data_IF_721707375612
#
_entry.id   IF_721707375612
#
_cell.length_a   1.000
_cell.length_b   1.000
_cell.length_c   1.000
_cell.angle_alpha   90.00
_cell.angle_beta   90.00
_cell.angle_gamma   90.00
#
_symmetry.space_group_name_H-M   'P 1'
#
loop_
_entity.id
_entity.type
_entity.pdbx_description
1 polymer ?
#
# COMPACT_ATOMS: atom_id res chain seq x y z
N UNK A 1 19.19 28.45 -56.42
CA UNK A 1 18.41 27.47 -57.12
C UNK A 1 18.13 26.81 -55.46
N UNK A 2 17.19 27.28 -55.39
CA UNK A 2 15.59 26.78 -55.29
C UNK A 2 15.06 25.07 -54.57
N UNK A 3 14.68 25.70 -53.35
CA UNK A 3 13.12 25.18 -53.20
C UNK A 3 13.36 23.78 -52.82
N UNK A 4 12.24 22.55 -52.13
CA UNK A 4 11.20 22.81 -51.45
C UNK A 4 10.81 22.90 -50.05
N UNK A 5 9.48 23.24 -49.56
CA UNK A 5 8.56 23.24 -48.52
C UNK A 5 7.81 22.14 -49.14
N UNK A 6 7.26 21.30 -48.18
CA UNK A 6 5.61 20.77 -48.31
C UNK A 6 5.76 20.29 -47.07
N UNK A 7 4.65 20.53 -46.19
CA UNK A 7 3.26 20.49 -45.81
C UNK A 7 2.84 19.37 -45.45
N UNK A 8 2.61 19.01 -44.59
CA UNK A 8 1.43 18.09 -43.87
C UNK A 8 1.30 19.35 -42.66
N UNK A 9 0.50 19.69 -42.39
CA UNK A 9 -1.09 19.42 -42.05
C UNK A 9 -1.84 18.77 -40.97
N UNK A 10 -2.46 19.37 -40.58
CA UNK A 10 -3.17 19.10 -39.22
C UNK A 10 -4.28 18.74 -39.55
N UNK A 11 -5.68 17.82 -38.68
CA UNK A 11 -7.14 17.90 -39.74
C UNK A 11 -7.48 18.72 -38.98
N UNK A 12 -8.02 20.42 -39.17
CA UNK A 12 -9.49 20.65 -38.74
C UNK A 12 -10.97 20.05 -39.44
N UNK A 13 -11.60 20.26 -38.77
CA UNK A 13 -12.56 20.37 -38.93
C UNK A 13 -13.27 20.72 -40.41
N UNK A 14 -13.83 19.92 -41.47
CA UNK A 14 -15.06 20.81 -42.24
C UNK A 14 -16.25 19.92 -42.01
N UNK A 15 -17.20 21.08 -41.95
CA UNK A 15 -19.09 20.66 -42.05
C UNK A 15 -19.24 21.19 -43.20
N UNK A 16 -20.00 20.36 -43.76
CA UNK A 16 -21.01 20.89 -44.80
C UNK A 16 -22.23 20.58 -44.76
N UNK A 17 -23.16 21.45 -44.75
CA UNK A 17 -24.49 21.13 -44.01
C UNK A 17 -25.67 20.92 -45.22
N UNK A 18 -26.44 20.97 -45.16
CA UNK A 18 -27.96 20.71 -46.14
C UNK A 18 -28.70 19.48 -44.77
N UNK A 19 -29.48 19.47 -44.32
CA UNK A 19 -31.24 20.24 -44.31
C UNK A 19 -31.27 20.77 -43.01
N UNK A 20 -32.67 21.91 -43.64
CA UNK A 20 -32.76 23.06 -42.66
C UNK A 20 -33.67 22.39 -41.85
N UNK A 21 -33.44 23.19 -40.68
CA UNK A 21 -34.90 23.62 -39.77
C UNK A 21 -35.83 24.51 -40.39
N UNK A 22 -37.43 24.44 -40.03
CA UNK A 22 -38.46 24.28 -38.70
C UNK A 22 -39.75 24.01 -39.01
N UNK A 23 -40.76 24.66 -38.39
CA UNK A 23 -40.61 24.69 -37.14
C UNK A 23 -41.12 23.91 -36.22
N UNK A 24 -41.88 24.19 -35.16
CA UNK A 24 -42.51 23.38 -33.71
C UNK A 24 -43.78 22.61 -34.38
N UNK A 25 -44.19 21.66 -33.59
CA UNK A 25 -45.35 21.34 -33.33
C UNK A 25 -44.92 20.59 -31.77
N UNK A 26 -45.30 21.60 -30.65
CA UNK A 26 -45.38 21.50 -29.50
C UNK A 26 -46.54 20.47 -29.30
N UNK A 27 -46.35 18.92 -29.32
CA UNK A 27 -47.38 17.81 -28.73
C UNK A 27 -47.37 17.94 -28.04
N UNK A 28 -47.91 18.43 -27.01
CA UNK A 28 -48.31 18.56 -25.64
C UNK A 28 -48.13 17.15 -25.19
N UNK A 29 -47.40 16.69 -24.42
CA UNK A 29 -47.59 15.47 -23.39
C UNK A 29 -48.51 16.05 -22.65
N UNK A 30 -50.01 15.54 -23.41
CA UNK A 30 -51.23 15.26 -22.65
C UNK A 30 -50.95 14.82 -21.64
N UNK A 31 -50.40 15.48 -20.25
CA UNK A 31 -50.89 14.58 -19.13
C UNK A 31 -52.19 14.08 -18.78
N UNK A 32 -52.30 12.69 -19.41
CA UNK A 32 -53.20 11.84 -19.01
C UNK A 32 -53.56 12.13 -17.17
N UNK A 33 -54.38 13.28 -16.75
CA UNK A 33 -54.81 12.99 -15.39
C UNK A 33 -55.00 11.62 -15.21
N UNK A 34 -54.04 10.45 -14.19
CA UNK A 34 -55.15 9.53 -13.74
C UNK A 34 -55.38 10.16 -12.78
N UNK A 35 -56.89 9.77 -12.80
CA UNK A 35 -57.97 10.09 -11.25
C UNK A 35 -57.34 9.29 -10.77
N UNK A 36 -57.20 10.17 -9.28
CA UNK A 36 -56.53 9.85 -7.97
C UNK A 36 -57.98 8.96 -7.68
N UNK A 37 -57.65 7.64 -6.91
CA UNK A 37 -58.47 6.83 -6.10
C UNK A 37 -59.86 5.97 -6.35
N UNK A 38 -59.61 5.29 -7.55
CA UNK A 38 -60.47 4.23 -8.34
C UNK A 38 -59.46 2.91 -9.06
N UNK A 39 -59.71 2.06 -8.01
CA UNK A 39 -58.57 0.53 -7.91
C UNK A 39 -59.08 -0.02 -9.33
N UNK A 40 -58.22 0.39 -10.40
CA UNK A 40 -58.02 -0.67 -11.64
C UNK A 40 -57.98 -2.11 -11.29
N UNK A 41 -59.25 -2.51 -11.91
CA UNK A 41 -59.09 -4.44 -11.40
C UNK A 41 -58.20 -5.30 -12.35
N UNK A 42 -57.30 -5.95 -11.61
CA UNK A 42 -56.44 -6.86 -12.12
C UNK A 42 -56.46 -7.26 -13.60
N UNK A 43 -57.76 -7.25 -14.04
CA UNK A 43 -58.18 -7.79 -15.69
C UNK A 43 -57.59 -6.45 -16.36
N UNK A 44 -57.96 -5.30 -15.82
CA UNK A 44 -58.18 -4.44 -16.72
C UNK A 44 -56.88 -3.84 -16.53
N UNK A 45 -55.92 -3.89 -15.88
CA UNK A 45 -54.40 -4.22 -15.96
C UNK A 45 -54.02 -4.92 -16.95
N UNK A 46 -54.24 -6.01 -16.97
CA UNK A 46 -53.36 -7.11 -18.08
C UNK A 46 -54.06 -6.71 -19.37
N UNK A 47 -55.44 -6.34 -19.76
CA UNK A 47 -55.81 -5.99 -21.20
C UNK A 47 -55.18 -4.48 -21.72
N UNK A 48 -54.39 -3.62 -20.75
CA UNK A 48 -54.10 -2.49 -21.28
C UNK A 48 -52.76 -2.49 -21.10
N UNK A 49 -51.91 -3.75 -20.56
CA UNK A 49 -50.72 -4.11 -20.80
C UNK A 49 -50.49 -4.92 -22.39
N UNK A 50 -51.46 -5.56 -22.78
CA UNK A 50 -51.46 -6.45 -24.05
C UNK A 50 -51.55 -5.06 -25.23
N UNK A 51 -52.87 -3.89 -24.97
CA UNK A 51 -52.45 -3.04 -26.05
C UNK A 51 -51.15 -2.35 -26.28
N UNK A 52 -50.33 -1.82 -25.08
CA UNK A 52 -48.97 -1.42 -25.07
C UNK A 52 -48.30 -2.06 -25.42
N UNK A 53 -48.26 -3.79 -26.05
CA UNK A 53 -47.64 -4.64 -26.95
C UNK A 53 -46.87 -5.26 -25.71
N UNK A 54 -46.64 -5.28 -24.56
CA UNK A 54 -46.14 -5.93 -23.47
C UNK A 54 -46.59 -7.88 -24.26
N UNK A 55 -45.32 -8.57 -24.22
CA UNK A 55 -45.50 -9.67 -24.15
C UNK A 55 -45.76 -10.55 -22.61
N UNK A 56 -47.06 -11.52 -23.29
CA UNK A 56 -47.70 -12.55 -22.34
C UNK A 56 -46.96 -12.85 -20.94
N UNK A 57 -45.74 -13.41 -21.52
CA UNK A 57 -45.09 -13.78 -20.40
C UNK A 57 -44.54 -12.94 -19.47
N UNK A 58 -44.32 -11.70 -19.88
CA UNK A 58 -43.79 -10.07 -18.76
C UNK A 58 -45.35 -10.30 -17.79
N UNK A 59 -46.57 -10.12 -17.98
CA UNK A 59 -47.85 -9.68 -17.59
C UNK A 59 -47.77 -10.84 -16.52
N UNK A 60 -47.53 -12.20 -17.18
CA UNK A 60 -47.74 -13.00 -16.01
C UNK A 60 -46.28 -12.87 -14.74
N UNK A 61 -45.01 -12.87 -15.46
CA UNK A 61 -43.96 -12.78 -14.20
C UNK A 61 -44.82 -11.16 -13.50
N UNK A 62 -45.37 -9.91 -13.87
CA UNK A 62 -45.67 -9.46 -13.17
C UNK A 62 -46.92 -9.15 -12.03
N UNK A 63 -47.90 -9.90 -12.38
CA UNK A 63 -48.72 -10.69 -11.65
C UNK A 63 -48.89 -12.06 -10.83
N UNK A 64 -47.57 -12.55 -10.68
CA UNK A 64 -47.25 -13.99 -9.98
C UNK A 64 -46.25 -13.22 -9.20
N UNK A 65 -45.80 -12.78 -8.27
CA UNK A 65 -44.47 -12.60 -7.13
C UNK A 65 -43.68 -13.88 -7.21
N UNK A 66 -43.12 -14.05 -7.55
CA UNK A 66 -41.71 -14.83 -7.55
C UNK A 66 -42.12 -16.20 -6.75
N UNK A 67 -42.21 -17.35 -6.48
CA UNK A 67 -42.96 -17.33 -5.22
C UNK A 67 -41.74 -17.66 -3.57
N UNK A 68 -42.60 -17.22 -3.10
CA UNK A 68 -42.23 -16.99 -1.80
C UNK A 68 -42.94 -18.37 -0.82
N UNK A 69 -43.00 -19.33 -1.65
CA UNK A 69 -43.39 -20.30 -0.68
C UNK A 69 -42.16 -20.74 0.44
N UNK A 70 -42.92 -21.22 1.61
CA UNK A 70 -41.64 -21.21 2.61
C UNK A 70 -40.69 -22.55 2.40
N UNK A 71 -40.76 -23.24 1.10
CA UNK A 71 -39.88 -24.13 0.87
C UNK A 71 -39.00 -23.44 -0.30
N UNK A 72 -39.37 -23.11 -1.03
CA UNK A 72 -38.48 -21.53 -1.80
C UNK A 72 -37.38 -21.17 -1.35
N UNK A 73 -37.59 -20.20 0.35
CA UNK A 73 -36.87 -19.67 0.87
C UNK A 73 -35.76 -20.60 1.77
N UNK A 74 -36.29 -21.85 2.14
CA UNK A 74 -35.45 -22.87 2.88
C UNK A 74 -34.37 -23.31 1.85
N UNK A 75 -34.56 -23.59 0.18
CA UNK A 75 -33.62 -23.82 -0.25
C UNK A 75 -33.06 -22.42 -1.16
N UNK A 76 -33.35 -21.81 -1.06
CA UNK A 76 -31.96 -20.53 -1.66
C UNK A 76 -30.99 -20.76 0.07
N UNK A 77 -31.76 -20.46 1.20
CA UNK A 77 -31.21 -20.38 2.75
C UNK A 77 -30.08 -21.70 2.41
N UNK A 78 -30.28 -22.97 1.92
CA UNK A 78 -29.24 -24.00 1.39
C UNK A 78 -28.59 -24.00 0.71
N UNK A 79 -28.90 -23.18 -0.54
CA UNK A 79 -27.84 -22.92 -1.66
C UNK A 79 -27.01 -21.89 -1.26
N UNK A 80 -27.35 -20.50 -0.62
CA UNK A 80 -26.17 -19.72 0.10
C UNK A 80 -25.57 -20.35 1.22
N UNK A 81 -25.93 -20.97 1.69
CA UNK A 81 -24.81 -22.33 2.82
C UNK A 81 -24.04 -22.80 2.06
N UNK A 82 -24.65 -23.35 1.25
CA UNK A 82 -23.29 -24.03 0.23
C UNK A 82 -22.44 -23.36 -0.89
N UNK A 83 -22.91 -22.59 -1.24
CA UNK A 83 -21.87 -21.09 -1.73
C UNK A 83 -21.47 -20.53 -0.71
N UNK A 84 -21.58 -20.17 0.42
CA UNK A 84 -20.95 -19.64 1.11
C UNK A 84 -19.67 -20.82 1.49
N UNK A 85 -19.67 -21.88 2.02
CA UNK A 85 -19.09 -23.05 2.36
C UNK A 85 -18.24 -23.32 1.18
N UNK A 86 -18.55 -23.16 0.12
CA UNK A 86 -18.10 -23.16 -1.12
C UNK A 86 -16.95 -22.34 -1.28
N UNK A 87 -17.21 -21.04 -1.00
CA UNK A 87 -16.60 -19.73 -1.00
C UNK A 87 -15.43 -19.97 0.32
N UNK A 88 -15.46 -20.12 1.33
CA UNK A 88 -14.75 -20.78 2.37
C UNK A 88 -13.80 -22.01 1.88
N UNK A 89 -13.95 -22.41 1.42
CA UNK A 89 -12.99 -23.65 1.25
C UNK A 89 -12.21 -23.29 -0.12
N UNK A 90 -12.88 -23.18 -0.56
CA UNK A 90 -11.78 -22.94 -2.19
C UNK A 90 -10.98 -21.68 -1.72
N UNK A 91 -11.77 -20.37 -1.09
CA UNK A 91 -11.21 -19.40 -0.90
C UNK A 91 -10.78 -19.21 0.68
N UNK A 92 -9.59 -19.97 1.27
CA UNK A 92 -9.54 -19.50 2.39
C UNK A 92 -9.34 -18.21 3.17
N UNK A 93 -10.35 -17.68 4.03
CA UNK A 93 -10.64 -16.15 4.36
C UNK A 93 -9.02 -15.73 4.82
N UNK A 94 -8.11 -16.37 5.51
CA UNK A 94 -6.88 -16.25 5.66
C UNK A 94 -5.67 -15.64 4.56
N UNK A 95 -6.38 -15.92 3.36
CA UNK A 95 -5.93 -15.10 2.15
C UNK A 95 -6.29 -13.94 1.73
N UNK A 96 -7.29 -13.53 2.15
CA UNK A 96 -7.89 -11.87 1.67
C UNK A 96 -7.45 -10.81 2.89
N UNK A 97 -7.71 -11.76 4.46
CA UNK A 97 -7.40 -11.24 5.71
C UNK A 97 -6.12 -10.95 6.19
N UNK A 98 -5.04 -10.30 5.36
CA UNK A 98 -3.79 -10.42 5.56
C UNK A 98 -3.47 -9.81 7.52
N UNK A 99 -2.81 -10.30 8.08
CA UNK A 99 -2.79 -9.90 9.71
C UNK A 99 -2.42 -8.45 9.38
N UNK A 100 -2.79 -7.77 10.33
CA UNK A 100 -2.50 -6.31 10.66
C UNK A 100 -1.11 -6.50 11.08
N UNK A 101 0.25 -6.13 10.93
CA UNK A 101 0.98 -5.84 11.90
C UNK A 101 1.28 -4.93 12.73
N UNK A 102 1.22 -5.60 13.86
CA UNK A 102 2.01 -4.46 14.82
C UNK A 102 2.84 -3.83 14.75
N UNK A 103 3.11 -2.79 14.45
CA UNK A 103 4.38 -2.50 13.54
C UNK A 103 5.75 -1.91 15.07
N UNK A 104 6.35 -2.35 15.05
CA UNK A 104 7.88 -2.20 15.75
C UNK A 104 7.74 -0.32 16.22
N UNK A 105 6.73 0.12 16.16
CA UNK A 105 6.47 1.41 16.09
C UNK A 105 7.58 2.10 14.44
N UNK A 106 7.15 3.35 14.17
CA UNK A 106 8.17 4.11 13.40
C UNK A 106 9.66 4.19 14.09
N UNK A 107 11.03 4.49 13.61
CA UNK A 107 11.80 4.77 14.07
C UNK A 107 11.38 6.02 14.35
N UNK A 108 11.60 6.32 15.64
CA UNK A 108 11.24 7.61 16.72
C UNK A 108 12.51 7.94 17.51
N UNK A 109 12.60 9.06 17.37
CA UNK A 109 13.85 9.75 18.56
C UNK A 109 13.31 9.79 19.80
N UNK A 110 12.02 9.10 19.96
CA UNK A 110 11.49 9.11 21.82
C UNK A 110 10.21 9.86 21.56
N UNK A 111 10.08 10.04 23.16
CA UNK A 111 8.48 11.09 23.60
C UNK A 111 8.50 12.46 23.15
N UNK A 112 7.69 12.73 23.15
CA UNK A 112 7.70 14.63 23.38
C UNK A 112 9.17 15.25 23.82
N UNK A 113 9.45 16.27 23.28
CA UNK A 113 10.36 17.16 24.29
C UNK A 113 9.43 18.32 24.31
N UNK A 114 9.25 18.15 25.97
CA UNK A 114 8.17 19.41 26.74
C UNK A 114 9.34 20.46 26.86
N UNK A 115 8.69 22.02 27.61
CA UNK A 115 9.23 22.63 27.91
C UNK A 115 9.85 22.34 29.79
N UNK A 116 8.45 21.63 30.38
CA UNK A 116 8.74 21.21 31.38
C UNK A 116 10.25 20.60 31.70
N UNK A 117 10.59 19.68 30.60
CA UNK A 117 11.65 18.91 30.98
C UNK A 117 12.73 19.40 30.54
N UNK A 118 12.76 20.25 30.28
CA UNK A 118 14.20 21.18 29.75
C UNK A 118 14.88 22.21 30.22
N UNK A 119 15.95 22.25 30.40
CA UNK A 119 16.70 23.56 31.07
C UNK A 119 16.41 25.03 30.23
N UNK A 120 15.68 26.07 30.76
CA UNK A 120 15.15 27.08 30.21
C UNK A 120 16.77 27.95 29.46
N UNK A 121 17.96 27.63 30.24
CA UNK A 121 19.03 28.35 29.55
C UNK A 121 19.56 27.60 28.06
N UNK A 122 19.17 26.06 28.07
CA UNK A 122 19.78 25.18 26.43
C UNK A 122 18.55 25.47 25.64
N UNK A 123 17.11 25.52 25.92
CA UNK A 123 16.56 25.65 24.84
C UNK A 123 16.20 27.47 24.37
N UNK A 124 17.24 28.35 25.04
CA UNK A 124 17.20 29.73 24.87
C UNK A 124 18.46 29.70 23.79
N UNK A 125 19.10 29.27 24.25
CA UNK A 125 20.72 28.83 23.13
C UNK A 125 20.49 28.23 22.11
N UNK A 126 19.65 27.05 21.92
CA UNK A 126 19.58 26.33 21.01
C UNK A 126 18.18 26.18 20.05
N UNK A 127 18.33 27.33 18.49
CA UNK A 127 16.97 27.56 18.20
C UNK A 127 16.15 26.17 17.57
N UNK A 128 17.07 24.89 17.06
CA UNK A 128 16.69 23.98 16.84
C UNK A 128 15.74 23.69 18.00
N UNK A 129 16.22 23.27 19.09
CA UNK A 129 15.90 22.75 20.49
C UNK A 129 14.03 23.66 20.58
N UNK A 130 14.44 24.70 20.37
CA UNK A 130 13.17 25.97 20.67
C UNK A 130 12.17 25.39 19.54
N UNK A 131 12.84 24.74 18.37
CA UNK A 131 11.51 24.55 17.24
C UNK A 131 10.86 23.03 17.24
N UNK A 132 12.26 22.21 18.07
CA UNK A 132 11.44 20.83 18.23
C UNK A 132 10.32 21.22 19.23
N UNK A 133 10.47 21.58 20.34
CA UNK A 133 9.76 21.45 21.34
C UNK A 133 8.08 22.14 21.27
N UNK A 134 8.09 23.15 20.19
CA UNK A 134 6.84 24.05 19.66
C UNK A 134 6.53 22.68 18.69
N UNK A 135 7.49 21.91 18.07
CA UNK A 135 6.05 21.10 17.42
C UNK A 135 5.86 19.86 17.63
N UNK A 136 6.12 19.40 18.84
CA UNK A 136 6.38 18.21 19.44
C UNK A 136 5.10 18.96 20.34
N UNK A 137 4.95 19.98 21.13
CA UNK A 137 3.54 20.69 21.58
C UNK A 137 2.82 20.75 20.51
N UNK A 138 2.73 20.98 19.13
CA UNK A 138 1.86 21.19 18.45
C UNK A 138 1.18 19.80 17.83
N UNK A 139 2.04 18.62 18.19
CA UNK A 139 1.85 17.22 17.46
C UNK A 139 0.81 16.34 18.58
N UNK A 140 1.87 16.64 19.97
CA UNK A 140 1.57 15.72 20.57
C UNK A 140 0.51 15.79 21.64
N UNK A 141 0.17 17.68 22.13
CA UNK A 141 -0.23 18.10 22.68
C UNK A 141 -1.58 18.72 22.10
N UNK A 142 -1.77 19.33 21.10
CA UNK A 142 -2.59 19.79 20.06
C UNK A 142 -3.59 19.06 19.36
N UNK A 143 -2.34 17.87 18.59
CA UNK A 143 -2.95 17.05 17.85
C UNK A 143 -2.97 17.71 16.06
N UNK A 144 -2.17 19.10 16.10
CA UNK A 144 -2.29 19.29 15.09
C UNK A 144 -0.62 19.19 13.74
N UNK A 145 -0.98 17.79 13.33
CA UNK A 145 0.09 17.53 12.40
C UNK A 145 0.40 18.62 11.31
N UNK A 146 -0.86 18.77 10.93
CA UNK A 146 -0.45 20.10 9.73
C UNK A 146 0.12 20.97 10.01
N UNK A 147 -0.14 21.68 11.12
CA UNK A 147 0.55 23.11 11.93
C UNK A 147 2.12 22.46 12.06
N UNK A 148 2.33 21.24 12.92
CA UNK A 148 3.64 20.76 13.09
C UNK A 148 4.80 20.58 11.87
N UNK A 149 3.59 20.18 11.00
CA UNK A 149 4.48 19.96 9.92
C UNK A 149 5.45 21.31 8.99
N UNK A 150 4.16 22.05 9.03
CA UNK A 150 4.45 23.80 8.52
C UNK A 150 5.32 24.64 9.33
N UNK A 151 5.54 24.16 10.35
CA UNK A 151 6.42 24.80 11.54
C UNK A 151 7.88 24.36 11.56
N UNK A 152 7.97 22.73 10.97
CA UNK A 152 9.26 21.85 10.95
C UNK A 152 9.84 22.47 9.33
N UNK A 153 8.79 22.58 8.26
CA UNK A 153 9.49 22.89 6.92
C UNK A 153 10.01 24.31 7.01
N UNK A 154 9.62 25.56 8.27
CA UNK A 154 9.34 26.96 7.81
C UNK A 154 11.14 26.43 8.83
N UNK A 155 11.26 25.76 9.60
CA UNK A 155 12.24 25.96 10.78
C UNK A 155 13.85 25.38 10.19
N UNK A 156 13.58 24.49 9.07
CA UNK A 156 14.29 23.66 8.42
C UNK A 156 14.80 24.27 7.13
N UNK A 157 14.27 25.46 7.07
CA UNK A 157 14.51 26.21 5.93
C UNK A 157 15.48 27.13 6.42
N UNK A 158 15.68 27.52 7.62
CA UNK A 158 16.71 28.65 8.70
C UNK A 158 17.64 27.50 9.32
N UNK A 159 17.73 26.21 8.77
CA UNK A 159 19.04 25.63 9.82
C UNK A 159 20.33 26.10 8.56
N UNK A 160 21.37 26.19 9.07
CA UNK A 160 22.90 26.58 8.73
C UNK A 160 23.10 25.83 8.13
N UNK A 161 23.46 25.93 6.56
CA UNK A 161 24.23 24.44 5.83
C UNK A 161 25.05 23.91 6.73
N UNK A 162 26.39 24.35 7.30
CA UNK A 162 27.62 24.56 8.04
C UNK A 162 27.04 24.17 9.60
N UNK A 163 25.45 23.67 10.05
CA UNK A 163 25.37 22.93 11.58
C UNK A 163 23.97 21.95 11.18
N UNK A 164 23.97 21.40 9.87
CA UNK A 164 23.00 20.32 9.74
C UNK A 164 23.37 19.02 10.95
N UNK A 165 24.21 19.05 11.30
CA UNK A 165 24.27 18.11 12.73
C UNK A 165 23.31 18.29 13.79
N UNK A 166 23.80 19.35 14.02
CA UNK A 166 23.14 20.45 15.64
C UNK A 166 21.16 20.09 14.87
N UNK A 167 20.60 20.12 13.80
CA UNK A 167 19.25 20.33 13.52
C UNK A 167 18.99 18.94 13.15
N UNK A 168 19.49 17.84 13.29
CA UNK A 168 19.60 16.78 13.30
C UNK A 168 17.78 15.95 13.68
N UNK A 169 17.98 16.09 14.96
CA UNK A 169 16.51 15.86 15.82
C UNK A 169 15.31 16.34 15.10
N UNK A 170 15.46 17.68 14.55
CA UNK A 170 14.91 18.25 13.86
C UNK A 170 14.32 17.46 12.68
N UNK A 171 14.96 17.13 11.77
CA UNK A 171 14.93 16.25 10.30
C UNK A 171 14.42 14.92 10.97
N UNK A 172 14.21 14.31 11.55
CA UNK A 172 13.86 13.34 12.33
C UNK A 172 12.99 13.10 12.54
N UNK A 173 12.36 14.03 13.52
CA UNK A 173 11.20 14.69 14.07
C UNK A 173 10.18 14.93 12.68
N UNK A 174 11.05 15.79 11.58
CA UNK A 174 9.89 16.21 10.69
C UNK A 174 9.82 14.63 10.04
N UNK A 175 10.17 13.78 9.93
CA UNK A 175 10.33 12.63 8.51
C UNK A 175 9.17 11.83 9.29
N UNK A 176 9.10 11.85 11.14
CA UNK A 176 7.73 11.04 11.57
C UNK A 176 6.92 11.19 11.31
N UNK A 177 6.82 12.60 11.34
CA UNK A 177 5.50 13.86 10.88
C UNK A 177 5.13 13.19 10.13
N UNK A 178 6.14 13.64 8.95
CA UNK A 178 5.85 13.16 7.25
C UNK A 178 5.28 11.83 6.80
N UNK A 179 5.35 10.50 7.72
CA UNK A 179 5.04 9.44 7.48
C UNK A 179 3.58 9.40 8.14
N UNK A 180 3.54 9.66 9.16
CA UNK A 180 1.88 10.09 9.48
C UNK A 180 1.04 10.78 8.84
N UNK A 181 1.47 11.58 7.95
CA UNK A 181 0.40 12.38 6.51
C UNK A 181 0.80 11.47 6.22
N UNK A 182 0.93 10.74 6.28
CA UNK A 182 0.91 9.78 4.25
C UNK A 182 1.92 11.09 3.06
N UNK A 183 2.86 11.59 3.45
CA UNK A 183 3.41 12.40 2.78
C UNK A 183 4.47 12.10 2.18
N UNK A 184 4.54 10.52 1.47
CA UNK A 184 5.35 9.71 0.87
C UNK A 184 6.42 10.31 -0.05
N UNK A 185 5.93 10.95 -0.99
CA UNK A 185 6.94 12.10 -1.85
C UNK A 185 8.05 12.54 -1.39
N UNK A 186 7.04 13.43 -0.36
CA UNK A 186 8.15 14.80 0.37
C UNK A 186 9.16 13.88 1.13
N UNK A 187 8.85 12.90 1.99
CA UNK A 187 9.51 12.07 2.57
C UNK A 187 10.58 11.33 1.82
N UNK A 188 10.78 10.95 0.90
CA UNK A 188 11.53 10.38 -0.12
C UNK A 188 12.43 11.39 -0.21
N UNK A 189 11.91 12.80 -1.06
CA UNK A 189 12.73 13.55 -1.71
C UNK A 189 13.73 14.38 -0.44
N UNK A 190 12.91 14.70 0.82
CA UNK A 190 13.26 15.34 2.35
C UNK A 190 15.02 14.14 2.22
N UNK A 191 14.93 12.74 2.58
CA UNK A 191 15.73 11.73 3.07
C UNK A 191 16.50 11.72 2.38
N UNK A 192 16.39 11.79 0.53
CA UNK A 192 17.34 11.82 -0.56
C UNK A 192 18.27 12.61 -0.12
N UNK A 193 17.89 14.08 -0.28
CA UNK A 193 18.81 14.82 0.20
C UNK A 193 19.85 15.17 1.07
N UNK A 194 19.65 14.44 2.81
CA UNK A 194 19.88 14.27 3.78
C UNK A 194 21.02 13.21 2.93
N UNK A 195 20.71 12.05 2.66
CA UNK A 195 21.55 11.10 3.02
C UNK A 195 22.54 11.22 1.68
N UNK A 196 22.63 12.59 0.99
CA UNK A 196 24.18 12.79 -0.30
C UNK A 196 24.97 13.70 0.68
N UNK A 197 24.78 13.95 1.69
CA UNK A 197 25.67 14.69 3.34
C UNK A 197 25.93 13.40 3.98
N UNK A 198 24.86 12.80 4.46
CA UNK A 198 25.06 11.66 5.36
C UNK A 198 24.56 10.18 4.81
N UNK A 199 25.40 9.45 4.22
CA UNK A 199 24.99 8.33 3.60
C UNK A 199 24.74 7.01 4.44
N UNK A 200 25.11 6.99 5.25
CA UNK A 200 25.13 5.90 6.72
C UNK A 200 24.16 6.40 7.90
N UNK A 201 23.32 7.56 7.53
CA UNK A 201 22.71 7.87 8.75
C UNK A 201 21.12 6.72 8.85
N UNK A 202 21.45 6.37 9.71
CA UNK A 202 20.36 4.80 9.73
C UNK A 202 18.93 5.00 9.96
N UNK A 203 18.36 6.68 10.76
CA UNK A 203 17.00 7.42 10.53
C UNK A 203 17.02 7.75 8.81
N UNK A 204 17.39 8.48 8.18
CA UNK A 204 17.29 8.44 6.87
C UNK A 204 17.19 7.60 5.97
N UNK A 205 18.25 6.77 6.35
CA UNK A 205 17.84 5.26 5.51
C UNK A 205 16.61 4.86 5.51
N UNK A 206 16.41 4.40 6.85
CA UNK A 206 15.18 3.84 7.59
C UNK A 206 13.42 4.72 6.89
N UNK A 207 13.79 6.03 6.47
CA UNK A 207 12.45 6.38 6.23
C UNK A 207 12.73 7.00 4.79
N UNK A 208 13.73 6.44 4.32
CA UNK A 208 13.56 6.90 2.52
C UNK A 208 13.71 5.24 2.30
N UNK A 209 13.91 3.83 2.23
CA UNK A 209 13.63 2.97 2.24
C UNK A 209 11.71 2.46 2.55
N UNK A 210 11.20 2.88 4.02
CA UNK A 210 10.04 2.72 4.10
C UNK A 210 8.90 3.94 2.98
N UNK A 211 9.43 5.04 2.75
CA UNK A 211 8.48 5.95 1.56
C UNK A 211 8.72 5.31 0.03
N UNK A 212 10.11 4.78 0.11
CA UNK A 212 10.37 4.13 -1.61
C UNK A 212 9.53 2.75 -1.14
N UNK A 213 9.25 2.12 -0.50
CA UNK A 213 8.38 0.63 -0.30
C UNK A 213 6.71 0.88 -0.50
N UNK A 214 6.52 2.20 0.29
CA UNK A 214 4.89 2.97 0.09
C UNK A 214 4.81 3.19 -0.99
N UNK A 215 5.34 3.47 -1.87
CA UNK A 215 5.52 4.26 -3.48
C UNK A 215 5.23 2.77 -4.18
N UNK A 216 5.84 1.63 -3.31
CA UNK A 216 5.58 0.66 -4.39
C UNK A 216 4.49 0.01 -4.76
N UNK A 217 3.50 0.40 -3.91
CA UNK A 217 2.42 -0.93 -4.04
C UNK A 217 1.49 -0.86 -5.73
N UNK A 218 1.83 0.51 -6.38
CA UNK A 218 1.36 1.04 -7.25
C UNK A 218 2.00 0.40 -8.88
N UNK A 219 2.26 -1.22 -8.61
CA UNK A 219 3.31 -1.67 -9.61
C UNK A 219 2.59 -2.32 -10.74
N UNK A 220 1.17 -2.60 -10.53
CA UNK A 220 0.50 -3.68 -11.57
C UNK A 220 0.52 -3.66 -12.59
N UNK A 221 0.87 -1.96 -13.36
CA UNK A 221 0.55 -0.99 -14.39
C UNK A 221 2.30 -0.76 -15.20
N UNK A 222 3.33 -1.16 -14.38
CA UNK A 222 4.48 -0.37 -15.07
C UNK A 222 4.84 -1.13 -16.41
N UNK A 223 5.13 -0.91 -17.23
CA UNK A 223 5.71 -1.70 -18.20
C UNK A 223 7.13 -1.55 -18.46
N UNK A 224 8.10 -2.42 -19.03
CA UNK A 224 8.76 -3.24 -19.04
C UNK A 224 10.28 -2.10 -18.47
N UNK A 225 10.21 -1.30 -19.07
CA UNK A 225 11.72 -0.55 -18.88
C UNK A 225 11.66 -0.05 -17.26
N UNK A 226 10.19 0.67 -17.05
CA UNK A 226 10.20 1.51 -15.75
C UNK A 226 10.10 0.26 -14.50
N UNK A 227 9.53 -1.13 -15.13
CA UNK A 227 9.51 -2.25 -14.07
C UNK A 227 11.17 -2.15 -13.65
N UNK A 228 12.31 -2.40 -14.76
CA UNK A 228 13.61 -2.31 -14.56
C UNK A 228 14.60 -1.34 -13.84
N UNK A 229 14.15 -0.12 -14.53
CA UNK A 229 14.59 0.85 -13.79
C UNK A 229 14.22 0.68 -12.23
N UNK A 230 13.26 0.81 -11.68
CA UNK A 230 12.36 0.77 -10.30
C UNK A 230 13.30 -0.59 -9.60
N UNK A 231 13.59 -1.58 -10.16
CA UNK A 231 14.24 -2.85 -9.86
C UNK A 231 15.44 -2.47 -9.35
N UNK A 232 16.23 -1.38 -10.65
CA UNK A 232 17.61 -1.07 -10.06
C UNK A 232 17.72 -0.40 -9.17
N UNK A 233 16.71 0.66 -9.02
CA UNK A 233 16.83 1.40 -7.86
C UNK A 233 16.29 1.12 -6.76
N UNK A 234 15.34 -0.26 -6.17
CA UNK A 234 15.33 -0.82 -5.21
C UNK A 234 16.35 -1.94 -4.54
N UNK A 235 17.64 -1.95 -5.79
CA UNK A 235 18.85 -3.10 -5.24
C UNK A 235 19.64 -1.62 -4.70
N UNK A 236 19.38 -0.68 -5.39
CA UNK A 236 20.74 0.09 -4.95
C UNK A 236 20.04 0.60 -3.49
N UNK A 237 18.60 0.85 -3.23
CA UNK A 237 18.70 1.16 -1.67
C UNK A 237 18.76 -0.15 -0.83
N UNK A 238 18.53 -1.37 -1.29
CA UNK A 238 18.84 -2.29 -0.16
C UNK A 238 20.26 -2.67 -0.22
N UNK A 239 21.22 -2.15 -0.70
CA UNK A 239 22.73 -2.07 -1.01
C UNK A 239 23.12 -0.78 0.10
N UNK A 240 22.38 0.26 0.00
CA UNK A 240 22.51 0.86 0.63
C UNK A 240 21.80 1.03 2.66
N UNK A 241 20.88 -0.17 2.54
CA UNK A 241 20.95 -0.50 4.46
C UNK A 241 21.81 -1.47 4.18
N UNK A 242 22.70 -1.88 3.62
CA UNK A 242 23.66 -3.24 4.01
C UNK A 242 24.83 -2.29 4.54
N UNK A 243 25.17 -1.34 4.06
CA UNK A 243 26.59 -0.34 4.58
C UNK A 243 25.71 -0.03 5.37
N UNK A 244 24.74 0.56 5.67
CA UNK A 244 24.40 1.28 7.05
C UNK A 244 24.23 0.32 8.03
N UNK A 245 24.10 -0.75 8.08
CA UNK A 245 24.05 -2.20 8.92
C UNK A 245 25.26 -2.24 9.34
N UNK A 246 25.94 -2.27 7.93
CA UNK A 246 27.56 -2.82 8.18
C UNK A 246 28.28 -1.85 9.24
N UNK A 247 28.02 -0.87 8.90
CA UNK A 247 28.19 0.84 9.82
C UNK A 247 28.04 0.84 11.50
N UNK A 248 26.30 0.08 11.74
CA UNK A 248 25.93 -0.19 12.64
C UNK A 248 26.88 -1.25 13.51
N UNK A 249 27.15 -2.08 13.12
CA UNK A 249 27.91 -3.31 13.58
C UNK A 249 29.00 -3.31 14.35
N UNK A 250 29.71 -2.36 13.10
CA UNK A 250 31.20 -1.89 13.49
C UNK A 250 30.78 -0.40 15.10
N UNK A 251 30.06 -0.01 14.60
CA UNK A 251 29.88 0.84 15.96
C UNK A 251 29.67 -0.07 17.33
N UNK A 252 28.94 -0.83 17.05
CA UNK A 252 28.34 -1.82 18.16
C UNK A 252 29.93 -2.71 18.42
N UNK A 253 30.76 -3.03 17.94
CA UNK A 253 32.30 -3.49 18.05
C UNK A 253 33.34 -2.86 18.73
N UNK A 254 32.87 -1.00 19.00
CA UNK A 254 33.79 -0.36 19.75
C UNK A 254 33.70 -0.14 21.08
N UNK A 255 34.86 -0.34 21.62
CA UNK A 255 35.08 -0.72 23.26
C UNK A 255 34.84 0.85 23.66
N UNK A 256 33.87 0.90 24.70
CA UNK A 256 33.55 1.90 25.32
C UNK A 256 32.22 2.39 25.17
N UNK A 257 31.25 1.98 23.94
CA UNK A 257 29.39 1.55 24.52
C UNK A 257 28.76 1.54 24.87
N UNK A 258 28.07 2.21 25.50
CA UNK A 258 26.88 2.06 26.72
C UNK A 258 26.41 0.85 26.15
N UNK A 259 25.97 0.70 27.49
CA UNK A 259 24.24 -0.44 27.30
C UNK A 259 23.35 0.23 26.68
N UNK A 260 22.69 1.17 27.33
CA UNK A 260 22.17 2.08 26.06
C UNK A 260 21.85 2.17 25.13
N UNK A 261 23.25 2.92 24.35
CA UNK A 261 23.59 2.52 22.98
C UNK A 261 23.31 1.58 22.58
N UNK A 262 23.76 0.69 22.87
CA UNK A 262 23.91 -0.60 22.29
C UNK A 262 23.02 -1.20 22.12
N UNK A 263 21.92 -1.48 22.99
CA UNK A 263 19.97 -1.37 22.73
C UNK A 263 19.33 -0.61 21.76
N UNK A 264 20.14 0.88 21.60
CA UNK A 264 19.97 1.97 20.23
C UNK A 264 19.91 1.31 18.82
N UNK A 265 21.46 0.93 19.01
CA UNK A 265 21.69 0.18 17.73
C UNK A 265 21.01 -0.99 17.60
N UNK A 266 21.01 -1.94 18.40
CA UNK A 266 20.06 -3.32 17.71
C UNK A 266 19.19 -2.69 17.49
N UNK A 267 18.07 -2.08 17.92
CA UNK A 267 16.81 -1.59 17.27
C UNK A 267 16.86 -1.03 16.13
N UNK A 268 17.92 -0.23 16.18
CA UNK A 268 18.21 0.26 14.80
C UNK A 268 18.57 -0.82 13.38
N UNK A 269 19.20 -1.65 13.94
CA UNK A 269 19.82 -2.88 13.43
C UNK A 269 18.40 -3.64 12.53
N UNK A 270 18.04 -4.02 13.89
CA UNK A 270 16.63 -4.77 13.34
C UNK A 270 15.90 -3.66 11.98
N UNK A 271 15.27 -2.98 12.49
CA UNK A 271 14.23 -2.29 11.87
C UNK A 271 15.17 -1.81 10.47
N UNK A 272 16.48 -1.59 9.82
CA UNK A 272 17.34 -1.83 8.80
C UNK A 272 16.77 -2.82 8.19
N UNK A 273 17.19 -3.94 9.19
CA UNK A 273 16.81 -5.40 8.34
C UNK A 273 15.90 -5.58 7.52
N UNK A 274 14.79 -5.52 8.63
CA UNK A 274 13.84 -5.55 8.08
C UNK A 274 13.20 -4.94 6.90
N UNK A 275 13.37 -3.64 6.73
CA UNK A 275 12.86 -2.77 5.54
C UNK A 275 13.63 -3.01 4.65
N UNK A 276 15.29 -4.07 4.88
CA UNK A 276 16.36 -4.71 3.54
C UNK A 276 15.31 -5.72 3.14
N UNK A 277 14.86 -6.66 4.04
CA UNK A 277 13.88 -8.12 3.65
C UNK A 277 12.75 -7.53 2.65
N UNK A 278 11.97 -6.10 3.44
CA UNK A 278 10.82 -6.20 2.34
C UNK A 278 11.31 -5.58 1.05
N UNK A 279 12.32 -4.88 0.91
CA UNK A 279 12.95 -4.44 -0.47
C UNK A 279 13.28 -5.42 -1.31
N UNK A 280 13.93 -6.53 -0.53
CA UNK A 280 14.19 -8.21 -1.72
C UNK A 280 13.14 -8.52 -1.97
N UNK A 281 12.12 -8.87 -1.54
CA UNK A 281 10.83 -9.11 -1.51
C UNK A 281 10.24 -8.76 -2.61
N UNK A 282 10.34 -7.17 -2.64
CA UNK A 282 9.93 -6.15 -3.32
C UNK A 282 10.52 -6.16 -5.03
N UNK A 283 12.16 -6.40 -4.94
CA UNK A 283 12.66 -6.97 -6.04
C UNK A 283 12.24 -8.45 -6.51
N UNK A 284 11.90 -9.42 -5.80
CA UNK A 284 11.43 -10.68 -6.31
C UNK A 284 10.31 -10.57 -6.81
N UNK A 285 9.41 -9.90 -6.49
CA UNK A 285 8.06 -9.41 -7.47
C UNK A 285 7.98 -8.90 -8.61
N UNK A 286 9.20 -7.38 -8.70
CA UNK A 286 9.47 -7.25 -9.77
C UNK A 286 10.10 -8.08 -11.17
N UNK A 287 10.65 -9.01 -10.48
CA UNK A 287 11.48 -9.97 -11.58
C UNK A 287 10.64 -10.24 -12.33
N UNK A 288 9.14 -11.14 -12.12
CA UNK A 288 7.98 -11.51 -12.91
C UNK A 288 7.75 -12.81 -12.33
N UNK A 289 6.89 -13.51 -13.25
CA UNK A 289 6.32 -14.62 -12.88
C UNK A 289 7.00 -15.95 -13.18
N UNK A 290 8.43 -16.13 -13.75
CA UNK A 290 9.02 -17.36 -14.29
C UNK A 290 9.53 -18.02 -13.38
N UNK A 291 9.10 -19.28 -12.96
CA UNK A 291 9.76 -20.83 -12.25
C UNK A 291 10.54 -20.35 -10.91
N UNK A 292 10.77 -21.64 -10.48
CA UNK A 292 11.79 -21.33 -8.96
C UNK A 292 13.22 -21.51 -9.68
N UNK A 293 13.66 -21.77 -11.03
CA UNK A 293 15.01 -21.32 -11.20
C UNK A 293 15.16 -19.92 -11.80
N UNK A 294 14.41 -19.36 -11.65
CA UNK A 294 14.58 -17.45 -12.16
C UNK A 294 15.59 -16.73 -11.19
N UNK A 295 16.48 -16.22 -11.47
CA UNK A 295 17.54 -15.82 -11.05
C UNK A 295 17.15 -14.83 -9.53
N UNK A 296 15.95 -14.46 -9.82
CA UNK A 296 15.66 -13.41 -8.78
C UNK A 296 14.95 -14.30 -7.53
N UNK A 297 15.13 -15.44 -7.27
CA UNK A 297 14.69 -16.47 -6.47
C UNK A 297 15.75 -16.00 -5.10
N UNK A 298 16.95 -16.08 -5.63
CA UNK A 298 18.14 -15.46 -4.84
C UNK A 298 17.60 -14.32 -3.69
N UNK A 299 16.80 -13.17 -4.37
CA UNK A 299 16.37 -12.55 -3.13
C UNK A 299 15.00 -12.81 -2.47
N UNK A 300 14.46 -13.37 -2.55
CA UNK A 300 13.44 -14.26 -2.26
C UNK A 300 14.09 -14.69 -0.80
N UNK A 301 15.27 -15.65 -1.06
CA UNK A 301 16.28 -16.21 -0.13
C UNK A 301 16.74 -15.31 0.47
N UNK A 302 17.17 -14.42 0.13
CA UNK A 302 17.79 -13.27 0.78
C UNK A 302 16.87 -12.65 2.18
N UNK A 303 15.56 -12.54 1.61
CA UNK A 303 14.60 -11.72 2.82
C UNK A 303 14.09 -13.25 3.69
N UNK A 304 14.15 -14.51 3.47
CA UNK A 304 14.16 -14.96 4.13
C UNK A 304 15.40 -15.27 5.25
N UNK A 305 16.09 -15.89 4.62
CA UNK A 305 17.52 -15.34 5.39
C UNK A 305 17.99 -14.36 6.26
N UNK A 306 17.27 -13.70 5.80
CA UNK A 306 17.07 -12.26 6.86
C UNK A 306 16.14 -12.10 7.86
N UNK A 307 15.17 -12.72 7.37
CA UNK A 307 14.03 -12.44 8.16
C UNK A 307 14.02 -14.21 9.35
N UNK A 308 14.96 -15.08 9.31
CA UNK A 308 15.03 -16.07 10.12
C UNK A 308 16.19 -15.78 10.51
N UNK A 309 16.99 -14.68 10.76
CA UNK A 309 18.24 -14.69 11.40
C UNK A 309 18.07 -14.35 12.72
N UNK A 310 18.87 -14.34 13.75
CA UNK A 310 18.56 -14.74 15.64
C UNK A 310 18.34 -13.14 15.73
N UNK A 311 18.36 -12.06 15.03
CA UNK A 311 18.44 -10.49 15.19
C UNK A 311 16.95 -10.44 14.72
N UNK A 312 16.08 -11.61 14.03
CA UNK A 312 14.63 -10.95 13.93
C UNK A 312 13.65 -12.16 14.17
N UNK A 313 14.11 -13.07 14.35
CA UNK A 313 13.21 -14.22 14.72
C UNK A 313 12.27 -14.62 15.69
N UNK A 314 12.31 -13.76 16.54
CA UNK A 314 11.20 -13.14 17.50
C UNK A 314 10.53 -11.81 17.18
N UNK A 315 10.46 -11.59 15.89
CA UNK A 315 9.75 -10.32 15.63
C UNK A 315 8.40 -11.03 14.61
N UNK A 316 7.63 -10.38 15.23
CA UNK A 316 5.90 -10.71 14.43
C UNK A 316 5.74 -10.12 13.40
N UNK A 317 6.78 -8.89 13.05
CA UNK A 317 6.25 -8.44 11.37
C UNK A 317 7.83 -9.00 10.75
N UNK A 318 8.99 -10.12 10.87
CA UNK A 318 9.21 -10.53 10.25
C UNK A 318 8.78 -12.34 10.08
N UNK A 319 8.10 -12.36 10.86
CA UNK A 319 7.18 -14.12 10.99
C UNK A 319 6.14 -13.35 9.79
N UNK A 320 4.89 -12.29 9.91
CA UNK A 320 4.17 -11.99 8.85
C UNK A 320 5.06 -11.55 7.76
N UNK A 321 5.91 -10.83 7.37
CA UNK A 321 6.39 -11.22 6.08
C UNK A 321 7.22 -12.54 5.55
N UNK A 322 7.62 -13.63 6.45
CA UNK A 322 7.79 -15.15 5.79
C UNK A 322 6.14 -15.35 5.62
N UNK A 323 5.47 -15.20 6.38
CA UNK A 323 4.11 -15.86 5.91
C UNK A 323 3.70 -15.00 4.31
N UNK A 324 3.86 -14.37 4.50
CA UNK A 324 4.00 -13.14 2.91
C UNK A 324 4.28 -14.34 1.42
N UNK A 325 5.95 -14.12 1.95
CA UNK A 325 6.21 -14.50 1.32
C UNK A 325 6.12 -16.63 0.94
N UNK A 326 6.05 -16.97 1.69
CA UNK A 326 5.14 -18.55 1.72
C UNK A 326 3.96 -18.18 1.34
N UNK A 327 3.28 -17.69 1.15
CA UNK A 327 1.38 -17.52 0.95
C UNK A 327 2.00 -16.63 -0.97
N UNK A 328 2.81 -16.26 -1.31
CA UNK A 328 2.71 -16.06 -2.74
C UNK A 328 3.59 -16.97 -3.21
N UNK A 329 4.47 -17.85 -2.76
CA UNK A 329 5.05 -19.06 -3.18
C UNK A 329 4.15 -19.88 -4.09
N UNK A 330 3.16 -20.06 -3.04
CA UNK A 330 2.33 -21.26 -2.59
C UNK A 330 1.06 -20.63 -3.32
N UNK A 331 0.44 -20.06 -3.41
CA UNK A 331 -0.58 -19.07 -4.66
C UNK A 331 0.29 -19.46 -5.94
N UNK A 332 1.33 -19.42 -6.01
CA UNK A 332 2.26 -19.19 -7.62
C UNK A 332 1.67 -20.98 -7.91
N UNK A 333 2.34 -21.95 -7.18
CA UNK A 333 2.42 -23.02 -7.12
C UNK A 333 0.89 -23.76 -7.64
N UNK A 334 -0.15 -22.91 -6.85
CA UNK A 334 -1.33 -23.34 -7.44
C UNK A 334 -1.63 -22.91 -8.68
N UNK A 335 -1.16 -21.97 -9.33
CA UNK A 335 -1.40 -21.04 -10.75
C UNK A 335 -0.61 -22.27 -11.59
N UNK A 336 0.51 -22.32 -11.51
CA UNK A 336 1.28 -23.73 -12.40
C UNK A 336 0.47 -24.90 -12.51
N UNK A 337 -0.20 -25.79 -11.64
CA UNK A 337 -1.01 -26.55 -11.59
C UNK A 337 -2.07 -26.77 -11.98
N UNK A 338 -2.71 -25.59 -12.36
CA UNK A 338 -4.02 -25.46 -12.92
C UNK A 338 -3.08 -25.67 -14.66
N UNK A 339 -2.29 -25.69 -14.93
CA UNK A 339 -1.40 -25.37 -16.39
C UNK A 339 -0.77 -27.07 -16.43
N UNK A 340 -0.76 -27.52 -15.52
CA UNK A 340 -0.44 -29.12 -15.64
C UNK A 340 1.19 -29.03 -15.48
N UNK A 341 2.02 -27.91 -15.28
CA UNK A 341 3.54 -27.56 -15.17
C UNK A 341 4.27 -28.38 -13.96
N UNK A 342 4.01 -29.01 -12.60
CA UNK A 342 4.60 -29.52 -12.00
C UNK A 342 4.06 -30.14 -11.05
N UNK A 343 4.85 -31.96 -11.16
CA UNK A 343 4.06 -32.87 -10.09
C UNK A 343 5.65 -33.41 -9.28
N UNK A 344 6.60 -32.75 -9.84
CA UNK A 344 7.44 -33.00 -9.14
C UNK A 344 8.46 -32.01 -7.88
N UNK A 345 7.31 -31.34 -7.38
CA UNK A 345 7.50 -30.27 -6.16
C UNK A 345 6.29 -30.98 -4.94
N UNK A 346 6.28 -31.54 -4.66
CA UNK A 346 5.06 -32.13 -3.84
C UNK A 346 5.49 -32.13 -2.54
N UNK A 347 6.61 -32.10 -2.31
CA UNK A 347 7.53 -32.13 -0.93
C UNK A 347 7.48 -30.97 -0.42
N UNK A 348 8.65 -30.50 -1.23
CA UNK A 348 8.55 -28.84 -1.01
C UNK A 348 7.46 -28.11 -0.69
N UNK A 349 6.41 -28.24 -1.40
CA UNK A 349 4.63 -27.69 -0.49
C UNK A 349 4.55 -28.38 -0.02
N UNK A 350 4.48 -29.69 0.51
CA UNK A 350 3.78 -29.72 2.17
C UNK A 350 5.03 -28.92 2.96
N UNK A 351 6.12 -28.86 3.03
CA UNK A 351 6.97 -28.05 4.09
C UNK A 351 7.00 -26.86 4.37
N UNK A 352 6.83 -25.71 2.62
CA UNK A 352 5.95 -24.65 3.08
C UNK A 352 4.40 -23.97 3.50
N UNK A 353 3.69 -25.35 3.39
CA UNK A 353 2.16 -25.19 3.78
C UNK A 353 2.35 -25.46 5.35
N UNK A 354 3.32 -26.51 5.95
CA UNK A 354 3.67 -26.51 7.37
C UNK A 354 4.31 -25.86 7.83
N UNK A 355 4.99 -24.83 7.00
CA UNK A 355 6.16 -23.43 7.77
C UNK A 355 4.34 -22.38 8.06
N UNK A 356 4.08 -22.34 6.84
CA UNK A 356 2.80 -21.34 6.65
C UNK A 356 1.78 -21.27 7.77
N UNK A 357 1.33 -22.85 8.08
CA UNK A 357 0.54 -22.89 9.08
C UNK A 357 0.73 -22.95 10.22
N UNK A 358 2.21 -23.41 10.73
CA UNK A 358 2.96 -22.82 12.07
C UNK A 358 2.87 -21.50 12.38
N UNK A 359 2.89 -20.69 11.42
CA UNK A 359 3.53 -19.02 11.22
C UNK A 359 1.97 -18.73 11.30
N UNK A 360 1.21 -19.02 10.70
CA UNK A 360 -0.25 -18.31 11.19
C UNK A 360 -0.89 -18.57 12.13
N UNK A 361 -0.76 -20.18 12.82
CA UNK A 361 -1.10 -20.02 14.24
C UNK A 361 -0.30 -19.48 15.67
N UNK A 362 0.78 -19.31 15.42
CA UNK A 362 1.71 -18.09 15.81
C UNK A 362 1.25 -16.70 15.61
N UNK A 363 0.42 -16.01 14.65
CA UNK A 363 0.67 -14.56 14.28
C UNK A 363 -1.41 -14.89 14.40
N UNK A 364 -2.33 -15.86 15.05
CA UNK A 364 -3.63 -15.55 15.52
C UNK A 364 -3.73 -15.44 17.36
N UNK A 365 -4.10 -14.55 17.67
CA UNK A 365 -3.82 -13.72 19.13
C UNK A 365 -4.42 -15.05 20.14
#
# INVERSE_FOLDING_TARGET
>A
MASDQENQRLPVKQSVAGVQAQPATAAQAVLGHLPGSESIDTAEKVQIAREEGYDAMAIDLALVPPGATPADIIRLLILITVAAVLVIFFFPLNRFFKPAPQDLGSMSIGGPFLEASQNASDVRNKPWLKALVKIDRLYFQEGKLSEAIKLAELELEKAPQNDRAGWRNLYYRYWELLLDADRGLVLKMSTRAYLDDYPEDPFANYYFARSFLKTADRYHNLNAQTRNSYRQNAEAVARQLDRTCSSLLAQKKHPGVSQEKLQIIEDFYQKLRLEQAKLFVLIWKLGGFEEDEHPDVIYRDKALDICESEALADMKEARALKAVIYTHVLDRWNWFEGQQIIQNKLHQRKDFRKQLDELNAELIP
#
